data_IF_199973769276
#
_entry.id   IF_199973769276
#
_cell.length_a   1.000
_cell.length_b   1.000
_cell.length_c   1.000
_cell.angle_alpha   90.00
_cell.angle_beta   90.00
_cell.angle_gamma   90.00
#
_symmetry.space_group_name_H-M   'P 1'
#
loop_
_entity.id
_entity.type
_entity.pdbx_description
1 polymer ?
#
# COMPACT_ATOMS: atom_id res chain seq x y z
N UNK A 1 -10.99 -19.28 19.20
CA UNK A 1 -10.56 -20.44 17.67
C UNK A 1 -11.75 -20.60 17.03
N UNK A 2 -12.71 -20.59 17.34
CA UNK A 2 -13.87 -20.76 16.41
C UNK A 2 -14.15 -19.55 15.38
N UNK A 3 -13.90 -18.74 16.33
CA UNK A 3 -14.41 -17.32 15.86
C UNK A 3 -13.23 -16.53 14.48
N UNK A 4 -11.92 -17.34 14.77
CA UNK A 4 -10.81 -17.10 13.56
C UNK A 4 -10.85 -17.95 12.37
N UNK A 5 -11.52 -19.22 12.26
CA UNK A 5 -11.75 -19.74 11.48
C UNK A 5 -12.74 -19.38 10.41
N UNK A 6 -14.05 -19.01 10.86
CA UNK A 6 -15.03 -18.27 10.55
C UNK A 6 -14.82 -16.80 9.78
N UNK A 7 -13.84 -16.42 10.72
CA UNK A 7 -13.08 -15.03 9.31
C UNK A 7 -12.53 -15.23 8.30
N UNK A 8 -11.55 -16.46 8.59
CA UNK A 8 -10.96 -16.58 7.45
C UNK A 8 -11.57 -17.68 6.42
N UNK A 9 -12.46 -18.15 6.61
CA UNK A 9 -13.71 -18.94 5.72
C UNK A 9 -14.26 -17.65 4.78
N UNK A 10 -14.94 -16.79 5.40
CA UNK A 10 -15.92 -15.85 4.82
C UNK A 10 -14.96 -14.80 4.02
N UNK A 11 -13.54 -14.72 4.38
CA UNK A 11 -12.57 -13.86 3.42
C UNK A 11 -11.77 -14.69 2.17
N UNK A 12 -11.82 -15.71 2.36
CA UNK A 12 -11.73 -16.67 1.40
C UNK A 12 -12.73 -17.20 0.51
N UNK A 13 -13.93 -17.06 0.60
CA UNK A 13 -15.08 -17.15 -0.09
C UNK A 13 -15.48 -15.87 -0.88
N UNK A 14 -14.69 -14.66 -0.30
CA UNK A 14 -14.84 -13.56 -1.61
C UNK A 14 -13.50 -13.27 -2.39
N UNK A 15 -12.75 -13.64 -2.15
CA UNK A 15 -11.42 -13.59 -3.43
C UNK A 15 -11.80 -14.49 -4.80
N UNK A 16 -13.17 -14.82 -4.80
CA UNK A 16 -13.35 -14.53 -6.53
C UNK A 16 -13.06 -13.41 -7.33
N UNK A 17 -11.70 -13.08 -7.47
CA UNK A 17 -11.40 -12.06 -8.22
C UNK A 17 -12.17 -11.66 -8.95
N UNK A 18 -12.64 -10.19 -8.32
CA UNK A 18 -12.67 -9.15 -9.05
C UNK A 18 -11.94 -8.05 -9.52
N UNK A 19 -10.76 -8.25 -10.53
CA UNK A 19 -9.47 -7.77 -10.98
C UNK A 19 -10.36 -6.18 -10.83
N UNK A 20 -11.81 -5.58 -11.40
CA UNK A 20 -12.02 -4.37 -11.64
C UNK A 20 -12.46 -3.69 -9.87
N UNK A 21 -12.09 -4.82 -8.91
CA UNK A 21 -12.76 -4.01 -7.34
C UNK A 21 -10.82 -4.01 -6.90
N UNK A 22 -9.89 -4.59 -7.48
CA UNK A 22 -8.59 -4.69 -7.03
C UNK A 22 -8.23 -3.53 -7.64
N UNK A 23 -8.98 -3.39 -9.34
CA UNK A 23 -7.95 -1.99 -9.48
C UNK A 23 -8.82 -0.42 -9.07
N UNK A 24 -9.57 -0.39 -8.65
CA UNK A 24 -10.73 0.66 -7.56
C UNK A 24 -9.88 0.89 -6.63
N UNK A 25 -8.92 -0.01 -6.01
CA UNK A 25 -8.44 -0.73 -4.27
C UNK A 25 -7.18 0.25 -4.61
N UNK A 26 -6.62 0.02 -5.79
CA UNK A 26 -4.98 0.30 -6.14
C UNK A 26 -5.09 2.02 -6.50
N UNK A 27 -5.88 2.15 -6.94
CA UNK A 27 -6.39 3.85 -7.57
C UNK A 27 -6.78 4.31 -6.16
N UNK A 28 -7.63 4.28 -5.59
CA UNK A 28 -7.69 4.64 -4.29
C UNK A 28 -6.64 5.21 -2.88
N UNK A 29 -6.02 4.10 -3.14
CA UNK A 29 -4.46 3.90 -2.38
C UNK A 29 -3.40 4.39 -3.07
N UNK A 30 -3.47 5.06 -4.18
CA UNK A 30 -2.42 6.52 -4.96
C UNK A 30 -2.92 7.94 -4.20
N UNK A 31 -3.64 7.90 -3.61
CA UNK A 31 -4.11 9.13 -2.84
C UNK A 31 -3.91 9.10 -1.77
N UNK A 32 -3.32 8.09 -1.13
CA UNK A 32 -2.38 8.10 0.32
C UNK A 32 -1.52 7.22 0.81
N UNK A 33 -0.94 6.50 -0.45
CA UNK A 33 0.26 5.57 -0.18
C UNK A 33 1.45 6.51 -1.62
N UNK A 34 2.55 5.86 -2.06
CA UNK A 34 3.06 6.16 -2.87
C UNK A 34 3.15 6.39 -4.38
N UNK A 35 1.65 6.73 -4.47
CA UNK A 35 0.99 7.17 -6.11
C UNK A 35 0.79 8.57 -6.46
N UNK A 36 0.71 9.13 -7.72
CA UNK A 36 0.89 10.34 -7.26
C UNK A 36 -0.50 10.84 -8.53
N UNK A 37 -1.67 11.53 -8.31
CA UNK A 37 -2.40 11.76 -9.27
C UNK A 37 -1.98 13.71 -9.77
N UNK A 38 -1.70 13.66 -11.02
CA UNK A 38 -0.61 14.68 -11.64
C UNK A 38 -2.03 15.09 -12.82
N UNK A 39 -2.44 16.36 -12.78
CA UNK A 39 -3.01 17.10 -14.09
C UNK A 39 -2.33 17.19 -15.23
N UNK A 40 -2.88 16.34 -16.59
CA UNK A 40 -2.37 16.77 -17.89
C UNK A 40 -3.50 16.94 -19.14
N UNK A 41 -3.73 18.02 -18.96
CA UNK A 41 -4.62 19.11 -19.62
C UNK A 41 -6.09 18.91 -19.07
N UNK A 42 -6.64 19.12 -19.33
CA UNK A 42 -8.34 18.81 -18.19
C UNK A 42 -8.02 17.81 -17.57
N UNK A 43 -7.16 16.53 -17.80
CA UNK A 43 -8.12 15.60 -17.16
C UNK A 43 -6.73 14.99 -16.01
N UNK A 44 -7.00 14.12 -15.25
CA UNK A 44 -5.70 13.95 -14.26
C UNK A 44 -5.17 12.18 -14.54
N UNK A 45 -3.69 12.52 -14.31
CA UNK A 45 -3.26 10.70 -14.48
C UNK A 45 -2.38 10.02 -13.10
N UNK A 46 -2.76 8.98 -12.66
CA UNK A 46 -2.15 8.00 -11.96
C UNK A 46 -0.33 8.30 -12.05
N UNK A 47 0.64 8.41 -11.37
CA UNK A 47 2.01 7.95 -11.64
C UNK A 47 1.86 6.90 -10.37
N UNK A 48 3.44 5.96 -11.02
CA UNK A 48 3.63 5.23 -9.80
C UNK A 48 5.18 4.77 -9.40
N UNK A 49 5.78 5.73 -8.42
CA UNK A 49 7.25 4.82 -8.77
C UNK A 49 7.46 4.29 -7.91
N UNK A 50 8.22 3.25 -7.50
CA UNK A 50 9.73 2.76 -6.66
C UNK A 50 10.93 2.42 -7.46
N UNK A 51 11.74 1.88 -6.16
CA UNK A 51 13.24 1.70 -6.54
C UNK A 51 13.25 0.02 -6.87
N UNK A 52 11.83 -1.02 -6.66
CA UNK A 52 11.47 -2.34 -6.75
C UNK A 52 10.56 -2.52 -8.54
N UNK A 53 11.37 -3.22 -8.86
CA UNK A 53 10.42 -2.89 -10.86
C UNK A 53 9.38 -3.99 -10.60
N UNK A 54 9.76 -5.26 -9.75
CA UNK A 54 8.41 -6.66 -9.13
C UNK A 54 7.27 -5.63 -8.63
N UNK A 55 7.77 -4.61 -8.06
CA UNK A 55 6.28 -3.88 -7.36
C UNK A 55 5.71 -3.04 -8.17
N UNK A 56 6.42 -2.49 -8.80
CA UNK A 56 6.12 -1.51 -10.30
C UNK A 56 5.16 -2.39 -11.38
N UNK A 57 5.76 -3.65 -11.62
CA UNK A 57 4.96 -4.30 -12.72
C UNK A 57 3.81 -5.12 -11.94
N UNK A 58 3.72 -5.42 -11.19
CA UNK A 58 2.43 -5.66 -9.90
C UNK A 58 1.62 -4.98 -10.16
N UNK A 59 1.62 -3.37 -9.83
CA UNK A 59 0.86 -2.62 -10.15
C UNK A 59 0.22 -2.07 -11.80
N UNK A 60 1.58 -2.26 -12.52
CA UNK A 60 0.86 -1.54 -13.74
C UNK A 60 0.04 -3.20 -14.16
N UNK A 61 0.61 -4.53 -13.99
CA UNK A 61 -0.37 -5.29 -14.74
C UNK A 61 -2.18 -5.74 -13.79
N UNK A 62 -1.84 -4.95 -12.51
CA UNK A 62 -3.47 -4.95 -11.90
C UNK A 62 -4.43 -2.91 -12.53
N UNK A 63 -3.25 -2.63 -12.96
CA UNK A 63 -4.29 -1.16 -13.34
C UNK A 63 -4.27 -1.49 -14.83
N UNK A 64 -3.85 -2.09 -15.75
CA UNK A 64 -3.55 -2.20 -17.02
C UNK A 64 -4.63 -3.01 -17.54
N UNK A 65 -5.12 -3.62 -16.30
CA UNK A 65 -6.63 -4.57 -16.82
C UNK A 65 -7.93 -3.70 -17.47
N UNK A 66 -7.57 -2.37 -16.61
CA UNK A 66 -8.89 -1.26 -16.87
C UNK A 66 -8.31 -0.21 -17.49
N UNK A 67 -7.14 0.40 -17.22
CA UNK A 67 -6.96 1.33 -17.73
C UNK A 67 -5.83 1.74 -18.60
N UNK A 68 -5.59 2.22 -19.83
CA UNK A 68 -3.78 1.94 -20.65
C UNK A 68 -3.20 2.30 -19.54
N UNK A 69 -2.03 2.32 -19.78
CA UNK A 69 -0.69 2.52 -19.44
C UNK A 69 0.43 2.54 -20.15
N UNK A 70 1.27 3.57 -19.69
CA UNK A 70 2.61 3.79 -20.35
C UNK A 70 3.28 2.00 -19.72
N UNK A 71 3.91 1.88 -20.58
CA UNK A 71 5.31 0.65 -19.98
C UNK A 71 5.99 1.10 -18.48
N UNK A 72 6.19 0.13 -17.51
CA UNK A 72 7.05 0.49 -17.04
C UNK A 72 8.43 0.60 -17.19
N UNK A 73 9.28 1.55 -16.74
CA UNK A 73 10.38 2.52 -17.22
C UNK A 73 11.35 3.14 -16.24
N UNK A 74 12.33 2.85 -16.56
CA UNK A 74 13.50 3.33 -15.62
C UNK A 74 13.78 4.41 -15.61
N UNK A 75 13.88 5.53 -14.55
CA UNK A 75 14.10 6.77 -14.49
C UNK A 75 15.90 7.11 -13.73
N UNK A 76 16.36 7.97 -14.11
CA UNK A 76 17.64 8.32 -13.11
C UNK A 76 16.76 9.32 -12.32
N UNK A 77 17.36 8.77 -10.99
CA UNK A 77 16.81 10.08 -9.68
C UNK A 77 17.66 10.77 -9.00
N UNK A 78 18.75 10.62 -9.25
CA UNK A 78 19.85 11.01 -8.68
C UNK A 78 19.77 12.09 -7.84
N UNK A 79 18.95 13.49 -8.78
CA UNK A 79 18.69 14.54 -8.46
C UNK A 79 17.11 14.30 -7.35
N UNK A 80 16.36 13.73 -7.04
CA UNK A 80 15.55 13.57 -6.52
C UNK A 80 15.96 13.47 -4.77
N UNK A 81 14.40 13.79 -4.14
CA UNK A 81 14.60 13.62 -2.84
C UNK A 81 15.49 12.81 -1.86
N UNK A 82 15.12 11.57 -2.53
CA UNK A 82 16.15 10.21 -1.40
C UNK A 82 17.05 9.98 -2.77
N UNK A 83 17.78 10.79 -3.28
CA UNK A 83 18.97 10.57 -4.58
C UNK A 83 18.89 9.11 -4.38
N UNK A 84 17.97 7.98 -4.66
CA UNK A 84 17.95 6.68 -4.92
C UNK A 84 18.97 5.86 -6.13
N UNK A 85 19.55 7.11 -6.89
CA UNK A 85 20.29 6.89 -8.49
C UNK A 85 19.15 6.77 -9.36
N UNK A 86 18.24 5.42 -9.49
CA UNK A 86 17.85 5.01 -10.80
C UNK A 86 15.71 4.45 -9.94
N UNK A 87 14.77 4.40 -10.64
CA UNK A 87 13.61 3.83 -9.55
C UNK A 87 12.77 3.95 -11.05
N UNK A 88 12.17 2.96 -11.14
CA UNK A 88 10.69 2.52 -11.93
C UNK A 88 9.70 3.15 -11.96
N UNK A 89 9.12 3.57 -13.25
CA UNK A 89 7.95 3.99 -12.74
C UNK A 89 6.71 3.66 -14.15
N UNK A 90 5.77 4.03 -13.98
CA UNK A 90 4.94 4.32 -14.94
C UNK A 90 3.81 5.00 -14.60
N UNK A 91 3.12 5.64 -15.99
CA UNK A 91 1.87 6.26 -15.22
C UNK A 91 0.26 5.48 -16.08
N UNK A 92 -0.62 5.79 -15.78
CA UNK A 92 -1.69 5.62 -16.99
C UNK A 92 -1.93 7.22 -17.53
N UNK A 93 -2.80 6.76 -18.79
CA UNK A 93 -3.55 7.76 -19.73
C UNK A 93 -4.48 8.92 -19.05
N UNK A 94 -4.75 9.95 -19.16
CA UNK A 94 -5.20 11.18 -19.00
C UNK A 94 -6.92 10.16 -19.01
N UNK A 95 -7.92 10.63 -17.78
CA UNK A 95 -8.99 9.98 -17.94
C UNK A 95 -9.50 10.97 -16.89
N UNK A 96 -11.16 11.20 -17.80
CA UNK A 96 -11.93 12.06 -16.76
C UNK A 96 -12.17 11.51 -15.39
N UNK A 97 -12.24 9.93 -15.07
CA UNK A 97 -12.64 9.58 -14.13
C UNK A 97 -11.86 9.83 -12.29
N UNK A 98 -10.18 10.24 -13.41
CA UNK A 98 -9.34 10.18 -12.16
C UNK A 98 -9.26 12.06 -11.51
N UNK A 99 -10.20 12.92 -12.04
CA UNK A 99 -10.67 13.74 -11.52
C UNK A 99 -11.26 13.61 -10.05
N UNK A 100 -12.28 13.13 -10.30
CA UNK A 100 -13.15 13.10 -8.96
C UNK A 100 -12.33 12.57 -8.28
N UNK A 101 -11.31 11.02 -8.00
CA UNK A 101 -10.56 10.51 -6.89
C UNK A 101 -9.43 12.25 -6.98
N UNK A 102 -8.73 13.01 -7.51
CA UNK A 102 -8.27 13.78 -7.17
C UNK A 102 -9.49 14.84 -6.25
N UNK A 103 -10.70 14.79 -6.02
CA UNK A 103 -11.26 15.67 -5.36
C UNK A 103 -11.62 14.99 -4.32
N UNK A 104 -11.61 13.24 -4.16
CA UNK A 104 -11.56 12.65 -2.41
C UNK A 104 -10.99 13.10 -1.66
N UNK A 105 -11.84 13.23 -0.33
CA UNK A 105 -11.09 13.36 0.83
C UNK A 105 -10.47 11.95 1.24
N UNK A 106 -9.51 12.04 1.91
CA UNK A 106 -8.64 11.10 2.37
C UNK A 106 -9.58 10.22 3.69
N UNK A 107 -10.46 10.93 4.36
CA UNK A 107 -11.18 9.70 5.19
C UNK A 107 -12.18 9.25 4.11
N UNK A 108 -12.52 9.77 3.00
CA UNK A 108 -13.36 9.12 2.14
C UNK A 108 -12.54 7.69 1.69
N UNK A 109 -11.54 8.14 1.46
CA UNK A 109 -10.53 7.05 0.58
C UNK A 109 -10.25 5.91 1.56
N UNK A 110 -9.97 6.05 3.51
CA UNK A 110 -9.59 5.00 4.23
C UNK A 110 -11.08 4.29 4.39
N UNK A 111 -12.14 5.04 4.45
CA UNK A 111 -13.06 4.30 4.70
C UNK A 111 -13.66 3.32 3.58
N UNK A 112 -13.62 3.44 2.32
CA UNK A 112 -13.52 3.17 1.45
C UNK A 112 -12.53 1.56 0.96
N UNK A 113 -11.22 2.14 1.72
CA UNK A 113 -10.40 0.32 1.82
C UNK A 113 -10.99 -0.39 2.28
N UNK A 114 -10.85 -1.68 0.99
CA UNK A 114 -10.70 -3.43 1.11
C UNK A 114 -9.66 -3.98 1.85
N UNK A 115 -9.54 -4.79 1.98
CA UNK A 115 -8.38 -5.76 2.64
C UNK A 115 -7.35 -5.48 1.64
N UNK A 116 -7.59 -5.85 -0.11
CA UNK A 116 -6.92 -5.43 -1.04
C UNK A 116 -6.30 -4.31 -0.84
N UNK A 117 -7.30 -2.72 -0.69
CA UNK A 117 -6.71 -1.35 -0.68
C UNK A 117 -5.76 -1.09 0.52
N UNK A 118 -6.02 -1.85 1.71
CA UNK A 118 -4.90 -1.90 2.98
C UNK A 118 -4.04 -2.24 2.37
N UNK A 119 -3.46 -3.67 1.84
CA UNK A 119 -2.56 -4.40 1.46
C UNK A 119 -1.79 -3.39 1.13
N UNK A 120 -2.47 -3.08 -0.30
CA UNK A 120 -1.08 -2.13 -1.01
C UNK A 120 -0.67 -0.73 -0.48
N UNK A 121 -1.54 0.04 0.50
CA UNK A 121 -1.25 1.17 1.46
C UNK A 121 -0.02 0.49 2.48
N UNK A 122 -0.62 -0.36 2.57
CA UNK A 122 0.41 -0.78 3.67
C UNK A 122 1.74 -1.31 3.14
N UNK A 123 1.87 -2.07 2.04
CA UNK A 123 3.23 -1.89 1.39
C UNK A 123 3.76 -0.52 0.75
N UNK A 124 3.02 0.47 0.82
CA UNK A 124 3.65 1.91 0.43
C UNK A 124 4.29 2.10 1.42
N UNK A 125 3.25 2.77 2.41
CA UNK A 125 3.85 3.31 3.77
C UNK A 125 4.47 3.01 4.81
N UNK A 126 4.62 1.94 4.58
CA UNK A 126 4.92 1.23 6.32
C UNK A 126 6.59 0.91 6.45
N UNK A 127 6.99 0.34 7.62
CA UNK A 127 8.19 0.12 8.32
C UNK A 127 8.19 -0.80 9.07
N UNK A 128 8.69 -2.09 9.05
CA UNK A 128 8.36 -3.22 9.87
C UNK A 128 10.15 -2.96 10.79
N UNK A 129 9.42 -3.40 12.59
CA UNK A 129 10.92 -2.96 13.58
C UNK A 129 11.11 -4.44 13.59
N UNK A 130 12.03 -5.26 13.17
CA UNK A 130 12.47 -6.51 13.19
C UNK A 130 12.37 -7.26 14.35
N UNK A 131 13.47 -6.15 15.17
CA UNK A 131 13.97 -6.50 16.83
C UNK A 131 12.67 -6.81 17.82
N UNK A 132 11.42 -5.47 17.50
CA UNK A 132 10.60 -5.23 18.17
C UNK A 132 8.45 -6.33 17.57
N UNK A 133 9.02 -7.08 16.46
CA UNK A 133 8.22 -7.40 15.91
C UNK A 133 7.13 -6.36 15.79
N UNK A 134 6.99 -5.32 15.52
CA UNK A 134 6.02 -4.48 15.36
C UNK A 134 6.07 -3.95 14.06
N UNK A 135 5.04 -2.77 13.83
CA UNK A 135 4.68 -2.17 12.47
C UNK A 135 4.70 -0.96 13.09
N UNK A 136 5.23 0.30 12.16
CA UNK A 136 5.00 1.73 11.97
C UNK A 136 4.69 1.82 10.87
N UNK A 137 3.44 2.56 10.38
CA UNK A 137 2.37 3.34 9.42
C UNK A 137 2.77 4.82 9.99
N UNK A 138 3.76 5.63 8.88
CA UNK A 138 3.71 6.79 9.04
C UNK A 138 2.69 7.52 8.42
N UNK A 139 2.75 8.67 9.15
CA UNK A 139 1.23 9.73 8.89
C UNK A 139 1.76 10.99 8.64
N UNK A 140 2.75 11.17 8.00
CA UNK A 140 3.19 12.62 7.74
C UNK A 140 2.25 13.95 7.50
N UNK A 141 1.33 13.14 6.39
CA UNK A 141 0.88 13.96 5.26
C UNK A 141 -1.01 13.79 5.91
N UNK A 142 -0.95 13.48 6.96
CA UNK A 142 -2.18 13.29 7.41
C UNK A 142 -3.12 14.11 8.53
N UNK A 143 -3.83 14.39 8.66
CA UNK A 143 -4.45 15.14 9.95
C UNK A 143 -4.96 14.30 11.24
N UNK A 144 -5.29 14.84 12.26
CA UNK A 144 -5.56 14.20 13.50
C UNK A 144 -6.64 12.85 13.22
N UNK A 145 -7.68 13.16 12.61
CA UNK A 145 -9.10 13.01 12.15
C UNK A 145 -8.97 11.79 11.38
N UNK A 146 -8.13 12.32 10.22
CA UNK A 146 -7.79 11.00 9.01
C UNK A 146 -6.87 9.89 9.92
N UNK A 147 -6.01 10.04 10.60
CA UNK A 147 -5.62 9.05 11.37
C UNK A 147 -6.02 8.44 12.25
N UNK A 148 -7.43 9.18 12.97
CA UNK A 148 -8.52 8.71 13.94
C UNK A 148 -9.36 7.12 12.73
N UNK A 149 -9.32 7.82 11.27
CA UNK A 149 -10.60 7.21 10.48
C UNK A 149 -9.57 6.14 9.91
N UNK A 150 -8.17 6.15 9.96
CA UNK A 150 -7.01 4.62 9.69
C UNK A 150 -7.12 3.68 10.71
N UNK A 151 -6.82 4.32 11.76
CA UNK A 151 -7.00 3.36 13.37
C UNK A 151 -8.42 2.69 13.67
N UNK A 152 -9.75 3.29 13.40
CA UNK A 152 -10.69 2.68 13.04
C UNK A 152 -10.85 1.54 12.36
N UNK A 153 -10.16 1.87 10.59
CA UNK A 153 -10.23 0.96 9.57
C UNK A 153 -9.57 -0.33 9.86
N UNK A 154 -8.44 0.03 10.42
CA UNK A 154 -7.55 -0.99 10.40
C UNK A 154 -8.36 -2.00 11.86
N UNK A 155 -8.97 -1.42 12.39
CA UNK A 155 -9.76 -2.15 13.57
C UNK A 155 -10.96 -3.02 13.00
N UNK A 156 -11.53 -2.33 11.94
CA UNK A 156 -12.86 -3.23 11.47
C UNK A 156 -12.00 -4.35 10.40
N UNK A 157 -11.06 -4.04 9.79
CA UNK A 157 -10.30 -5.25 8.96
C UNK A 157 -9.60 -6.38 10.23
N UNK A 158 -8.73 -5.72 11.04
CA UNK A 158 -8.49 -7.06 11.89
C UNK A 158 -8.64 -6.77 13.00
N UNK A 159 -9.96 -6.75 13.85
CA UNK A 159 -10.70 -6.59 15.47
C UNK A 159 -9.72 -7.57 16.09
N UNK A 160 -8.38 -7.50 16.23
CA UNK A 160 -7.70 -7.91 17.53
C UNK A 160 -7.28 -6.96 18.49
N UNK A 161 -6.35 -6.04 17.93
CA UNK A 161 -5.72 -4.55 18.89
C UNK A 161 -5.67 -3.40 18.06
N UNK A 162 -6.51 -2.47 18.92
CA UNK A 162 -6.05 -1.50 18.32
C UNK A 162 -4.88 -0.68 17.97
N UNK A 163 -4.73 0.25 16.88
CA UNK A 163 -3.13 0.83 16.87
C UNK A 163 -3.58 2.21 17.49
N UNK A 164 -2.51 3.00 17.49
CA UNK A 164 -1.76 3.77 18.57
C UNK A 164 -1.31 5.05 18.10
N UNK A 165 -1.57 6.26 18.34
CA UNK A 165 -0.52 7.12 17.66
C UNK A 165 -0.17 7.68 18.27
N UNK A 166 1.43 7.48 17.76
CA UNK A 166 3.29 7.89 18.02
C UNK A 166 3.42 8.88 17.34
N UNK A 167 4.89 9.39 17.86
CA UNK A 167 5.71 10.73 17.36
C UNK A 167 7.29 10.09 17.50
N UNK A 168 7.66 9.56 16.46
CA UNK A 168 9.07 9.51 16.79
C UNK A 168 10.29 11.12 16.42
N UNK A 169 11.13 11.04 17.43
CA UNK A 169 11.70 12.41 17.15
C UNK A 169 12.46 12.26 17.16
N UNK A 170 13.11 13.08 16.08
CA UNK A 170 14.86 12.73 15.55
C UNK A 170 15.45 13.84 16.57
N UNK A 171 16.85 13.62 16.64
CA UNK A 171 17.98 14.63 17.13
C UNK A 171 17.90 16.18 16.80
N UNK A 172 17.67 15.52 15.74
CA UNK A 172 17.32 17.20 14.91
C UNK A 172 16.32 18.00 15.24
N UNK A 173 15.17 17.65 16.68
CA UNK A 173 14.22 18.12 16.21
C UNK A 173 12.82 18.16 15.57
N UNK A 174 13.20 17.48 14.54
CA UNK A 174 12.07 16.91 13.63
C UNK A 174 11.16 15.83 14.06
N UNK A 175 10.02 15.98 14.49
CA UNK A 175 8.94 15.08 14.54
C UNK A 175 7.85 14.15 13.78
N UNK A 176 7.99 13.18 13.72
CA UNK A 176 7.50 12.12 12.37
C UNK A 176 6.22 11.12 13.18
N UNK A 177 4.66 11.78 13.03
CA UNK A 177 3.28 10.98 13.45
C UNK A 177 3.54 9.77 12.62
N UNK A 178 2.83 8.47 13.17
CA UNK A 178 3.20 7.18 13.23
C UNK A 178 1.74 6.36 13.99
N UNK A 179 1.09 5.55 13.15
CA UNK A 179 0.41 4.59 13.85
C UNK A 179 1.56 3.27 14.25
N UNK A 180 1.22 3.29 16.01
CA UNK A 180 2.20 1.86 16.17
C UNK A 180 1.19 0.78 16.23
N UNK A 181 1.25 0.20 15.20
CA UNK A 181 0.70 -1.54 15.23
C UNK A 181 1.10 -2.15 15.87
N UNK A 182 0.01 -3.12 16.83
CA UNK A 182 0.49 -4.26 17.59
C UNK A 182 0.85 -5.59 17.55
N UNK A 183 1.87 -6.02 17.77
CA UNK A 183 2.80 -7.22 17.65
C UNK A 183 1.63 -8.27 17.40
N UNK A 184 -0.01 -8.14 17.99
CA UNK A 184 -0.70 -9.19 18.15
C UNK A 184 -1.95 -9.04 16.26
N UNK A 185 -1.79 -7.65 16.22
CA UNK A 185 -2.70 -7.11 14.71
C UNK A 185 -1.52 -7.27 13.99
N UNK A 186 -0.23 -7.28 14.27
CA UNK A 186 0.54 -7.70 12.83
C UNK A 186 0.60 -8.89 12.58
N UNK A 187 0.27 -9.84 13.62
CA UNK A 187 0.50 -11.40 13.05
C UNK A 187 -0.87 -11.66 12.44
N UNK A 188 -2.09 -11.41 12.67
CA UNK A 188 -2.80 -11.59 12.10
C UNK A 188 -3.31 -10.93 10.24
N UNK A 189 -2.28 -9.64 10.50
CA UNK A 189 -2.02 -8.57 8.98
C UNK A 189 -1.33 -9.75 8.16
N UNK A 190 -0.09 -10.13 9.08
CA UNK A 190 1.02 -11.18 7.68
C UNK A 190 0.15 -12.66 7.95
N UNK A 191 -0.44 -13.09 8.40
CA UNK A 191 -1.10 -14.85 8.60
C UNK A 191 -2.27 -14.27 7.34
N UNK A 192 -2.83 -13.19 7.67
CA UNK A 192 -3.83 -12.81 6.33
C UNK A 192 -3.42 -12.43 5.33
N UNK A 193 -2.33 -11.33 4.68
CA UNK A 193 -1.95 -11.56 3.28
C UNK A 193 -0.40 -13.00 2.74
N UNK A 194 -0.39 -13.60 3.64
CA UNK A 194 0.96 -14.39 3.30
C UNK A 194 1.09 -15.18 2.27
N UNK A 195 -0.39 -16.09 2.13
CA UNK A 195 -0.59 -16.54 1.09
C UNK A 195 -0.66 -16.02 -0.20
N UNK A 196 -1.20 -15.00 -0.21
CA UNK A 196 -1.78 -14.05 -1.00
C UNK A 196 -0.33 -13.58 -1.92
N UNK A 197 0.88 -13.19 -0.76
CA UNK A 197 1.40 -12.52 -1.34
C UNK A 197 2.69 -13.43 -2.06
N UNK A 198 2.92 -15.17 -1.34
CA UNK A 198 3.91 -15.87 -1.54
C UNK A 198 3.06 -16.33 -3.26
N UNK A 199 2.02 -16.52 -3.65
CA UNK A 199 1.87 -17.00 -4.58
C UNK A 199 1.22 -16.22 -5.85
N UNK A 200 1.84 -14.99 -5.71
CA UNK A 200 2.03 -13.64 -6.17
C UNK A 200 3.48 -13.31 -6.94
N UNK A 201 4.65 -13.63 -7.79
CA UNK A 201 5.57 -13.70 -7.52
C UNK A 201 6.15 -12.12 -7.56
N UNK A 202 5.45 -11.26 -8.18
CA UNK A 202 5.75 -9.80 -8.77
C UNK A 202 5.90 -8.99 -6.92
N UNK A 203 5.30 -9.57 -6.00
CA UNK A 203 5.14 -9.30 -5.04
C UNK A 203 6.02 -9.93 -3.93
N UNK A 204 7.07 -10.97 -4.50
CA UNK A 204 7.81 -11.46 -3.37
C UNK A 204 9.09 -10.70 -2.96
N UNK A 205 9.55 -9.29 -3.69
CA UNK A 205 10.16 -8.06 -3.51
C UNK A 205 9.67 -7.16 -2.47
N UNK A 206 8.73 -7.72 -1.76
CA UNK A 206 7.81 -6.72 -0.93
C UNK A 206 7.25 -7.80 0.70
N UNK A 207 7.97 -8.97 0.72
CA UNK A 207 7.87 -10.06 1.69
C UNK A 207 8.10 -9.64 3.14
N UNK A 208 9.39 -8.63 2.65
CA UNK A 208 10.14 -7.96 4.13
C UNK A 208 9.45 -7.17 4.92
N UNK A 209 8.30 -6.58 4.17
CA UNK A 209 7.27 -5.42 4.79
C UNK A 209 6.29 -6.26 5.57
N UNK A 210 6.10 -7.97 5.32
CA UNK A 210 5.47 -8.79 6.55
C UNK A 210 6.47 -9.44 7.20
N UNK A 211 7.35 -8.88 7.31
CA UNK A 211 8.62 -9.56 7.95
C UNK A 211 8.90 -11.17 7.83
N UNK A 212 8.56 -11.10 6.66
CA UNK A 212 8.55 -12.51 6.66
C UNK A 212 10.26 -12.60 5.17
N UNK A 213 11.04 -12.98 5.47
CA UNK A 213 12.70 -13.35 4.61
C UNK A 213 11.84 -13.16 2.94
N UNK A 214 12.82 -12.53 2.35
CA UNK A 214 12.18 -11.76 0.77
C UNK A 214 12.91 -13.10 0.16
N UNK A 215 12.20 -13.65 -0.89
CA UNK A 215 12.52 -14.84 -1.85
C UNK A 215 13.31 -13.64 -3.17
N UNK A 216 14.49 -13.87 -2.81
CA UNK A 216 15.50 -13.32 -4.02
C UNK A 216 14.80 -14.21 -5.17
N UNK A 217 13.79 -14.41 -6.19
CA UNK A 217 13.89 -14.98 -7.14
C UNK A 217 15.54 -14.88 -8.09
N UNK A 218 16.20 -15.82 -7.71
CA UNK A 218 17.63 -16.29 -8.53
C UNK A 218 17.38 -16.34 -10.09
N UNK A 219 17.47 -15.16 -10.94
CA UNK A 219 17.40 -15.03 -12.33
C UNK A 219 18.18 -15.87 -12.87
N UNK A 220 17.56 -17.06 -12.53
CA UNK A 220 18.09 -18.29 -13.75
C UNK A 220 18.16 -18.17 -15.05
N UNK A 221 19.39 -17.13 -15.36
CA UNK A 221 20.17 -16.60 -16.60
C UNK A 221 20.34 -18.09 -17.48
#
# INVERSE_FOLDING_TARGET
>A
MLYYVVVIIYAISREGNNLNENVMQLLLTSRIGDGNIARNGKNMCIQYSSVLQDYMLYKHKVISTKYPCIDVKLKDNSKGYNKHGTIYYFSTYTNEKFNQLAEMSKETIINNLDYFGYLMYYLDDRAYHKSHRTMHLYCNSFTDSEVDCLIQKIYELFPIKPCRKRVDKKKDGRSYPYLYVPVDTVKAITAYYKDFMLNEPLLHCMLYKLGLPSQTIEKQL
#
